data_IF_673034689099
#
_entry.id   IF_673034689099
#
_cell.length_a   1.000
_cell.length_b   1.000
_cell.length_c   1.000
_cell.angle_alpha   90.00
_cell.angle_beta   90.00
_cell.angle_gamma   90.00
#
_symmetry.space_group_name_H-M   'P 1'
#
loop_
_entity.id
_entity.type
_entity.pdbx_description
1 polymer ?
#
# COMPACT_ATOMS: atom_id res chain seq x y z
N UNK A 1 9.33 1.05 13.31
CA UNK A 1 8.53 0.02 12.29
C UNK A 1 7.38 0.72 11.72
N UNK A 2 6.82 0.20 10.72
CA UNK A 2 5.50 1.32 10.02
C UNK A 2 4.23 0.66 10.67
N UNK A 3 3.21 1.72 10.75
CA UNK A 3 2.21 1.91 11.82
C UNK A 3 0.98 1.54 10.59
N UNK A 4 0.90 2.39 10.14
CA UNK A 4 -0.15 2.99 9.08
C UNK A 4 0.99 3.58 7.75
N UNK A 5 -0.03 3.38 6.67
CA UNK A 5 0.16 3.97 5.39
C UNK A 5 -0.96 4.61 4.86
N UNK A 6 -0.77 5.81 4.99
CA UNK A 6 -2.16 6.82 3.70
C UNK A 6 -2.08 7.32 2.79
N UNK A 7 -2.80 7.03 1.55
CA UNK A 7 -2.28 7.62 0.19
C UNK A 7 -3.43 8.42 -0.36
N UNK A 8 -3.28 9.28 -0.48
CA UNK A 8 -4.84 9.83 -1.69
C UNK A 8 -4.07 10.95 -2.51
N UNK A 9 -4.51 10.70 -4.05
CA UNK A 9 -4.22 11.73 -5.64
C UNK A 9 -3.38 11.31 -5.76
N UNK A 10 -2.70 10.13 -5.56
CA UNK A 10 -1.13 9.60 -6.34
C UNK A 10 -1.26 8.86 -7.12
N UNK A 11 -0.62 8.62 -8.35
CA UNK A 11 -0.41 7.97 -9.39
C UNK A 11 -1.56 7.01 -9.44
N UNK A 12 -2.07 6.37 -9.64
CA UNK A 12 -3.03 5.53 -9.71
C UNK A 12 -4.17 5.20 -8.25
N UNK A 13 -3.60 5.64 -7.45
CA UNK A 13 -4.60 5.38 -6.09
C UNK A 13 -4.97 6.46 -5.79
N UNK A 14 -6.53 6.67 -5.88
CA UNK A 14 -7.26 7.49 -5.55
C UNK A 14 -7.67 7.94 -3.66
N UNK A 15 -7.73 6.42 -3.18
CA UNK A 15 -7.31 6.78 -1.61
C UNK A 15 -7.25 5.23 -1.38
N UNK A 16 -6.38 5.09 -0.40
CA UNK A 16 -5.59 3.95 0.24
C UNK A 16 -5.45 4.04 1.57
N UNK A 17 -5.74 3.69 2.57
CA UNK A 17 -5.59 3.21 4.20
C UNK A 17 -4.97 2.39 4.49
N UNK A 18 -3.74 1.95 4.62
CA UNK A 18 -3.40 0.31 5.25
C UNK A 18 -2.90 0.44 6.74
N UNK A 19 -3.00 -0.36 7.76
CA UNK A 19 -2.33 -0.56 8.72
C UNK A 19 -1.52 -1.54 8.36
N UNK A 20 -0.19 -1.63 9.33
CA UNK A 20 0.68 -3.08 9.38
C UNK A 20 0.86 -3.47 10.70
N UNK A 21 0.93 -4.84 10.27
CA UNK A 21 0.96 -5.90 11.59
C UNK A 21 2.74 -6.03 11.46
N UNK A 22 2.71 -6.38 13.12
CA UNK A 22 4.29 -7.20 13.00
C UNK A 22 4.46 -8.31 12.33
N UNK A 23 5.88 -8.18 12.49
CA UNK A 23 6.15 -9.61 11.34
C UNK A 23 6.27 -9.36 9.80
N UNK A 24 5.92 -10.30 8.85
CA UNK A 24 6.18 -9.85 7.20
C UNK A 24 4.46 -9.97 7.24
N UNK A 25 4.85 -8.46 6.02
CA UNK A 25 3.31 -7.49 5.31
C UNK A 25 3.63 -8.10 3.99
N UNK A 26 3.29 -8.76 3.13
CA UNK A 26 3.32 -9.71 1.96
C UNK A 26 2.22 -8.80 1.10
N UNK A 27 2.53 -8.24 0.11
CA UNK A 27 1.62 -7.00 -0.50
C UNK A 27 1.78 -7.58 -1.98
N UNK A 28 0.60 -8.54 -2.54
CA UNK A 28 0.51 -9.24 -3.71
C UNK A 28 -0.69 -8.64 -4.74
N UNK A 29 -0.52 -8.88 -5.77
CA UNK A 29 -1.41 -8.74 -6.79
C UNK A 29 -0.65 -8.24 -8.34
N UNK A 30 -1.41 -8.10 -9.29
CA UNK A 30 -1.21 -8.07 -11.04
C UNK A 30 -0.39 -7.18 -10.98
N UNK A 31 0.34 -7.48 -12.89
CA UNK A 31 1.36 -6.19 -13.19
C UNK A 31 0.41 -4.99 -13.38
N UNK A 32 1.17 -3.65 -13.02
CA UNK A 32 0.22 -2.81 -12.91
C UNK A 32 -0.51 -2.15 -12.18
N UNK A 33 -1.06 -3.47 -10.78
CA UNK A 33 -1.89 -2.93 -10.10
C UNK A 33 -1.66 -2.12 -8.78
N UNK A 34 -0.72 -1.43 -8.84
CA UNK A 34 0.26 -0.21 -8.25
C UNK A 34 1.22 -0.52 -6.69
N UNK A 35 1.22 -1.94 -6.68
CA UNK A 35 2.39 -2.25 -5.59
C UNK A 35 3.19 -1.28 -5.23
N UNK A 36 4.35 -0.86 -6.21
CA UNK A 36 4.87 -0.42 -6.10
C UNK A 36 5.28 0.61 -5.61
N UNK A 37 3.76 1.32 -5.76
CA UNK A 37 3.63 2.69 -5.47
C UNK A 37 2.99 3.06 -3.95
N UNK A 38 2.72 1.76 -3.56
CA UNK A 38 2.50 1.21 -2.04
C UNK A 38 3.72 1.21 -1.33
#
# INVERSE_FOLDING_TARGET
>A
MLQKLSIRNYALIDSLDIEFDKGLNIITGETGAGKSII
#
